data_IF_456468171269
#
_entry.id   IF_456468171269
#
_cell.length_a   1.000
_cell.length_b   1.000
_cell.length_c   1.000
_cell.angle_alpha   90.00
_cell.angle_beta   90.00
_cell.angle_gamma   90.00
#
_symmetry.space_group_name_H-M   'P 1'
#
loop_
_entity.id
_entity.type
_entity.pdbx_description
1 polymer ?
#
# COMPACT_ATOMS: atom_id res chain seq x y z
N UNK A 1 -4.60 -4.47 3.35
CA UNK A 1 -3.62 -3.63 1.71
C UNK A 1 -2.79 -2.85 2.89
N UNK A 2 -1.12 -2.65 2.66
CA UNK A 2 -0.34 -1.53 3.35
C UNK A 2 0.00 -0.55 2.86
N UNK A 3 -0.02 0.57 3.40
CA UNK A 3 0.54 1.66 2.07
C UNK A 3 2.14 1.74 3.17
N UNK A 4 3.07 2.27 2.21
CA UNK A 4 4.04 2.29 2.75
C UNK A 4 4.68 3.06 2.04
N UNK A 5 5.81 4.02 3.03
CA UNK A 5 6.26 5.31 2.00
C UNK A 5 7.84 4.65 1.15
N UNK A 6 8.18 5.58 0.31
CA UNK A 6 9.17 5.17 -0.29
C UNK A 6 10.96 4.27 -0.04
N UNK A 7 11.00 5.15 1.43
CA UNK A 7 12.03 4.41 2.64
C UNK A 7 11.53 3.20 3.28
N UNK A 8 10.06 2.85 2.35
CA UNK A 8 10.07 1.22 3.56
C UNK A 8 8.85 1.11 4.34
N UNK A 9 8.60 2.63 4.56
CA UNK A 9 8.26 2.78 6.11
C UNK A 9 6.77 2.50 6.27
N UNK A 10 6.15 2.08 7.33
CA UNK A 10 4.75 2.03 7.24
C UNK A 10 4.03 3.19 7.47
N UNK A 11 2.70 3.72 6.56
CA UNK A 11 2.19 4.74 6.79
C UNK A 11 0.41 4.79 7.32
N UNK A 12 -0.09 4.15 6.37
CA UNK A 12 -1.61 3.76 6.73
C UNK A 12 -2.00 2.34 6.68
N UNK A 13 -3.30 2.01 6.97
CA UNK A 13 -3.51 0.60 6.29
C UNK A 13 -4.45 1.25 5.39
N UNK A 14 -5.39 0.41 4.40
CA UNK A 14 -6.44 0.53 3.34
C UNK A 14 -6.71 -0.67 2.95
N UNK A 15 -8.28 -0.79 3.02
CA UNK A 15 -8.82 -1.56 2.14
C UNK A 15 -9.45 -1.00 0.36
N UNK A 16 -9.26 -2.09 -0.10
CA UNK A 16 -9.19 -1.71 -1.59
C UNK A 16 -10.53 -2.39 -1.67
N UNK A 17 -11.00 -1.50 -2.24
CA UNK A 17 -12.48 -1.47 -3.28
C UNK A 17 -12.69 -1.95 -4.28
N UNK A 18 -12.10 -1.32 -5.36
CA UNK A 18 -11.76 -1.52 -6.41
C UNK A 18 -10.98 -1.57 -7.12
N UNK A 19 -10.07 -2.48 -8.12
CA UNK A 19 -8.87 -2.85 -8.93
C UNK A 19 -9.11 -3.25 -10.56
N UNK A 20 -8.30 -2.21 -11.41
CA UNK A 20 -8.21 -2.15 -12.93
C UNK A 20 -6.23 -2.67 -12.70
N UNK A 21 -6.11 -2.92 -13.85
CA UNK A 21 -4.98 -3.06 -14.72
C UNK A 21 -3.90 -2.05 -14.19
N UNK A 22 -4.67 -0.31 -13.96
CA UNK A 22 -4.08 0.40 -13.83
C UNK A 22 -3.43 1.06 -12.87
N UNK A 23 -4.53 0.88 -11.72
CA UNK A 23 -5.00 1.43 -10.47
C UNK A 23 -5.99 0.69 -9.09
N UNK A 24 -6.20 1.53 -8.59
CA UNK A 24 -7.13 0.93 -7.54
C UNK A 24 -7.78 2.29 -6.82
N UNK A 25 -8.97 1.83 -6.13
CA UNK A 25 -9.77 2.95 -5.13
C UNK A 25 -9.21 1.91 -4.14
N UNK A 26 -8.59 2.92 -3.20
CA UNK A 26 -8.60 2.31 -1.60
C UNK A 26 -8.93 3.21 -0.51
N UNK A 27 -9.85 2.56 0.45
CA UNK A 27 -10.45 3.13 1.62
C UNK A 27 -9.28 3.79 2.49
N UNK A 28 -8.93 4.50 3.68
CA UNK A 28 -8.13 4.85 4.16
C UNK A 28 -7.94 4.35 5.53
N UNK A 29 -7.14 3.62 6.26
CA UNK A 29 -7.40 3.42 7.76
C UNK A 29 -7.62 4.81 8.71
N UNK A 30 -6.87 6.26 8.35
CA UNK A 30 -6.64 7.25 8.70
C UNK A 30 -7.09 8.37 7.79
N UNK A 31 -6.77 9.57 8.37
CA UNK A 31 -6.66 10.60 7.51
C UNK A 31 -5.61 11.56 7.42
N UNK A 32 -4.56 11.16 8.03
CA UNK A 32 -2.96 11.51 8.14
C UNK A 32 -2.77 12.24 6.88
N UNK A 33 -1.90 13.28 6.84
CA UNK A 33 -1.33 12.83 5.10
C UNK A 33 -0.71 11.96 4.41
N UNK A 34 -1.01 11.65 3.50
CA UNK A 34 -0.07 10.74 2.55
C UNK A 34 0.85 11.50 1.84
N UNK A 35 2.32 11.11 1.27
CA UNK A 35 2.57 11.72 0.36
C UNK A 35 2.34 11.70 -0.94
N UNK A 36 2.63 11.91 -2.32
CA UNK A 36 1.57 11.75 -3.51
C UNK A 36 2.09 10.48 -3.70
N UNK A 37 3.32 9.97 -3.86
CA UNK A 37 3.97 8.63 -4.35
C UNK A 37 4.27 7.63 -3.32
N UNK A 38 3.70 6.57 -3.24
CA UNK A 38 4.17 5.54 -1.90
C UNK A 38 3.80 3.96 -2.83
N UNK A 39 3.74 3.08 -1.72
CA UNK A 39 3.85 1.78 -2.40
C UNK A 39 2.70 1.47 -1.31
N UNK A 40 2.13 0.42 -2.15
CA UNK A 40 0.56 -0.54 -1.90
C UNK A 40 1.03 -2.09 -1.48
N UNK A 41 1.67 -2.63 -0.64
CA UNK A 41 1.89 -3.74 -0.13
C UNK A 41 0.33 -4.46 -0.33
N UNK A 42 0.14 -5.36 -1.44
CA UNK A 42 -1.02 -6.28 -1.41
C UNK A 42 -0.31 -7.47 -0.50
N UNK A 43 -1.08 -7.70 0.41
CA UNK A 43 -0.53 -8.63 1.59
C UNK A 43 -0.71 -10.61 1.05
N UNK A 44 -2.33 -10.47 0.00
CA UNK A 44 -2.72 -11.83 -0.64
C UNK A 44 -1.36 -12.15 -1.66
N UNK A 45 -1.49 -11.27 -2.73
CA UNK A 45 -0.09 -11.51 -3.95
C UNK A 45 1.17 -11.70 -2.74
N UNK A 46 1.60 -11.07 -1.67
CA UNK A 46 2.77 -10.31 -1.62
C UNK A 46 3.60 -9.35 -2.27
N UNK A 47 2.59 -8.46 -2.96
CA UNK A 47 3.81 -7.70 -4.00
C UNK A 47 3.78 -6.16 -3.11
N UNK A 48 4.90 -5.54 -3.64
CA UNK A 48 4.68 -4.19 -3.71
C UNK A 48 4.33 -3.27 -5.19
N UNK A 49 3.45 -2.61 -4.89
CA UNK A 49 2.94 -1.63 -6.23
C UNK A 49 3.65 -0.12 -6.13
N UNK A 50 4.37 0.65 -6.68
CA UNK A 50 4.54 1.93 -6.93
C UNK A 50 3.24 2.52 -7.33
N UNK A 51 2.51 3.66 -6.26
CA UNK A 51 1.57 4.29 -7.24
C UNK A 51 1.69 6.03 -6.73
N UNK A 52 0.94 6.68 -7.25
CA UNK A 52 0.68 7.97 -7.14
C UNK A 52 -1.11 8.19 -7.23
N UNK A 53 -0.96 9.36 -6.36
CA UNK A 53 -2.54 9.72 -5.82
C UNK A 53 -3.06 10.80 -7.37
N UNK A 54 -4.25 10.08 -7.60
CA UNK A 54 -4.61 11.22 -8.68
C UNK A 54 -6.18 11.37 -8.42
N UNK A 55 -6.72 11.22 -7.28
CA UNK A 55 -7.47 12.14 -6.66
C UNK A 55 -7.92 11.61 -4.93
N UNK A 56 -8.33 12.17 -4.28
CA UNK A 56 -8.44 12.23 -2.68
C UNK A 56 -10.14 12.71 -2.51
N UNK A 57 -10.76 12.04 -1.59
CA UNK A 57 -12.54 12.73 -0.84
C UNK A 57 -12.23 11.88 0.39
N UNK A 58 -11.86 13.00 1.33
CA UNK A 58 -11.43 12.24 2.64
C UNK A 58 -10.33 11.07 2.66
N UNK A 59 -11.03 10.04 3.53
CA UNK A 59 -10.32 8.84 3.40
C UNK A 59 -10.40 7.97 2.02
N UNK A 60 -10.97 8.35 1.40
CA UNK A 60 -10.56 7.82 -0.21
C UNK A 60 -9.94 8.32 -0.82
N UNK A 61 -8.91 7.24 -1.46
CA UNK A 61 -8.34 7.91 -2.56
C UNK A 61 -8.23 6.94 -4.06
N UNK A 62 -8.29 7.58 -4.85
CA UNK A 62 -7.49 6.51 -6.04
C UNK A 62 -6.10 6.48 -6.49
N UNK A 63 -5.52 5.84 -6.55
CA UNK A 63 -3.90 5.74 -7.11
C UNK A 63 -4.10 4.57 -8.58
N UNK A 64 -2.73 5.41 -9.19
CA UNK A 64 -2.83 4.65 -10.34
C UNK A 64 -1.35 4.00 -10.18
N UNK A 65 -1.35 3.10 -10.51
CA UNK A 65 0.20 2.05 -10.83
C UNK A 65 1.18 2.91 -11.14
N UNK A 66 2.14 2.93 -10.87
CA UNK A 66 3.20 3.65 -11.98
C UNK A 66 4.66 2.60 -11.22
N UNK A 67 5.42 1.86 -12.44
CA UNK A 67 6.25 1.22 -12.80
C UNK A 67 6.13 -0.55 -12.59
N UNK A 68 6.78 -1.16 -12.23
CA UNK A 68 7.12 -2.90 -12.22
C UNK A 68 6.49 -2.97 -10.78
N UNK A 69 5.75 -3.94 -10.19
CA UNK A 69 5.56 -4.25 -9.23
C UNK A 69 6.95 -4.95 -8.49
N UNK A 70 7.35 -5.02 -7.20
CA UNK A 70 8.17 -5.15 -6.33
C UNK A 70 8.00 -6.35 -5.71
N UNK A 71 9.01 -7.47 -5.58
CA UNK A 71 8.79 -8.65 -4.90
C UNK A 71 9.48 -8.15 -3.39
N UNK A 72 8.77 -7.84 -2.00
CA UNK A 72 8.98 -7.49 -0.97
C UNK A 72 10.08 -8.57 -0.24
N UNK A 73 11.17 -8.57 0.24
CA UNK A 73 11.68 -8.81 1.02
C UNK A 73 10.94 -9.76 2.53
N UNK A 74 11.62 -10.45 3.29
CA UNK A 74 11.08 -10.98 4.82
C UNK A 74 10.72 -9.68 5.33
N UNK A 75 11.91 -8.85 5.54
CA UNK A 75 12.10 -7.51 6.70
C UNK A 75 11.35 -6.93 6.37
N UNK A 76 10.65 -6.23 4.71
CA UNK A 76 9.53 -5.34 4.41
C UNK A 76 8.30 -5.95 4.47
N UNK A 77 8.32 -7.21 4.40
CA UNK A 77 6.78 -7.72 5.10
C UNK A 77 6.65 -7.67 6.27
N UNK A 78 7.24 -8.22 7.66
CA UNK A 78 7.18 -7.85 8.82
C UNK A 78 7.70 -6.70 9.50
N UNK A 79 8.08 -5.48 8.60
CA UNK A 79 8.44 -4.14 8.76
C UNK A 79 7.13 -3.27 8.73
N UNK A 80 5.73 -4.13 7.47
CA UNK A 80 4.65 -2.98 6.93
C UNK A 80 3.39 -4.27 8.13
N UNK A 81 3.73 -5.52 8.60
CA UNK A 81 2.57 -6.59 8.71
C UNK A 81 3.04 -6.89 10.44
N UNK A 82 4.12 -6.28 10.96
CA UNK A 82 4.57 -6.85 12.38
C UNK A 82 3.83 -6.85 13.52
N UNK A 83 2.45 -6.19 13.14
CA UNK A 83 2.01 -6.09 14.81
C UNK A 83 0.69 -7.33 14.24
N UNK A 84 0.92 -8.03 13.11
CA UNK A 84 -0.48 -8.74 12.50
C UNK A 84 -0.05 -10.05 12.44
N UNK A 85 0.80 -10.42 11.53
CA UNK A 85 1.52 -11.44 11.48
C UNK A 85 2.55 -12.34 12.03
N UNK A 86 2.64 -12.95 13.00
CA UNK A 86 3.80 -13.72 12.90
C UNK A 86 4.11 -14.89 12.16
N UNK A 87 4.67 -14.35 11.24
CA UNK A 87 4.99 -15.30 9.95
C UNK A 87 6.21 -16.11 10.75
N UNK A 88 5.81 -17.68 10.45
CA UNK A 88 5.97 -18.97 10.59
C UNK A 88 7.84 -18.99 9.74
N UNK A 89 8.83 -19.05 10.95
CA UNK A 89 9.98 -19.29 10.68
C UNK A 89 10.67 -19.40 9.37
#
# INVERSE_FOLDING_TARGET
MKLAGLSGKFLDDGMLYDRSRGGARIRRGSDRPLPPRFFVLDEVELRLAPVVIVWQAGREIGVRFVGAEIQPTRADIRRLTGRYYALPE
#
